data_IF_545830177576
#
_entry.id   IF_545830177576
#
_cell.length_a   1.000
_cell.length_b   1.000
_cell.length_c   1.000
_cell.angle_alpha   90.00
_cell.angle_beta   90.00
_cell.angle_gamma   90.00
#
_symmetry.space_group_name_H-M   'P 1'
#
loop_
_entity.id
_entity.type
_entity.pdbx_description
1 polymer ?
#
# COMPACT_ATOMS: atom_id res chain seq x y z
N UNK A 1 -15.95 19.83 5.79
CA UNK A 1 -15.80 18.71 5.51
C UNK A 1 -17.06 17.95 5.56
N UNK A 2 -16.94 16.52 4.39
CA UNK A 2 -18.18 15.51 4.89
C UNK A 2 -17.96 15.22 6.02
N UNK A 3 -18.83 15.70 6.84
CA UNK A 3 -19.33 14.58 7.99
C UNK A 3 -19.48 13.10 7.93
N UNK A 4 -18.85 11.99 8.47
CA UNK A 4 -19.16 10.36 8.31
C UNK A 4 -19.89 10.20 9.28
N UNK A 5 -21.15 10.26 9.03
CA UNK A 5 -22.37 10.04 10.13
C UNK A 5 -22.23 8.18 9.50
N UNK A 6 -21.54 7.22 10.42
CA UNK A 6 -22.05 5.92 9.80
C UNK A 6 -20.60 5.34 9.88
N UNK A 7 -20.90 4.28 8.88
CA UNK A 7 -19.25 3.39 8.33
C UNK A 7 -19.67 3.38 7.03
N UNK A 8 -18.11 3.88 6.19
CA UNK A 8 -18.40 4.39 5.14
C UNK A 8 -16.98 2.82 4.70
N UNK A 9 -17.62 2.02 3.53
CA UNK A 9 -16.75 1.28 3.01
C UNK A 9 -15.57 2.05 1.74
N UNK A 10 -14.32 1.41 1.84
CA UNK A 10 -13.77 1.51 0.78
C UNK A 10 -12.78 0.58 0.10
N UNK A 11 -12.82 0.54 -1.15
CA UNK A 11 -11.76 -0.82 -1.44
C UNK A 11 -10.14 0.16 -1.83
N UNK A 12 -9.26 -0.71 -1.16
CA UNK A 12 -7.77 -0.86 -1.20
C UNK A 12 -7.14 -1.68 -1.98
N UNK A 13 -6.12 -1.58 -2.62
CA UNK A 13 -5.66 -2.59 -3.66
C UNK A 13 -4.08 -2.28 -2.77
N UNK A 14 -3.63 -3.59 -2.88
CA UNK A 14 -1.95 -3.15 -2.37
C UNK A 14 -1.04 -4.41 -3.56
N UNK A 15 -0.09 -3.58 -4.25
CA UNK A 15 0.65 -4.18 -5.16
C UNK A 15 1.78 -3.99 -4.93
N UNK A 16 2.59 -4.89 -5.42
CA UNK A 16 4.10 -4.75 -5.82
C UNK A 16 5.18 -5.95 -6.23
N UNK A 17 6.31 -6.35 -5.83
CA UNK A 17 6.58 -7.29 -6.55
C UNK A 17 6.35 -8.50 -5.24
N UNK A 18 6.90 -9.90 -6.16
CA UNK A 18 7.22 -10.89 -5.27
C UNK A 18 7.97 -10.62 -4.22
N UNK A 19 8.00 -11.05 -2.38
CA UNK A 19 9.07 -11.55 -1.65
C UNK A 19 8.87 -9.95 -1.18
N UNK A 20 8.06 -8.51 -1.58
CA UNK A 20 8.33 -7.44 -0.54
C UNK A 20 8.01 -6.96 0.14
N UNK A 21 6.70 -8.63 0.95
CA UNK A 21 6.38 -8.01 2.47
C UNK A 21 4.97 -7.49 2.26
N UNK A 22 3.88 -7.30 1.51
CA UNK A 22 2.78 -7.10 1.29
C UNK A 22 1.85 -7.20 2.31
N UNK A 23 1.85 -9.16 2.35
CA UNK A 23 0.88 -9.62 3.12
C UNK A 23 1.60 -9.71 4.67
N UNK A 24 2.56 -9.58 4.98
CA UNK A 24 3.41 -9.13 6.34
C UNK A 24 2.88 -8.14 6.56
N UNK A 25 2.81 -6.88 5.84
CA UNK A 25 2.56 -5.39 6.42
C UNK A 25 0.84 -5.41 6.67
N UNK A 26 0.08 -6.06 5.96
CA UNK A 26 -1.43 -6.19 6.37
C UNK A 26 -1.52 -6.74 7.40
N UNK A 27 -0.67 -7.91 7.64
CA UNK A 27 -1.05 -8.82 9.02
C UNK A 27 -0.70 -7.97 10.01
N UNK A 28 0.56 -7.10 10.03
CA UNK A 28 0.77 -6.50 10.87
C UNK A 28 0.04 -5.65 11.49
N UNK A 29 -0.58 -5.25 10.37
CA UNK A 29 -1.54 -3.72 10.80
C UNK A 29 -2.87 -4.12 11.35
N UNK A 30 -2.90 -5.57 11.62
CA UNK A 30 -4.34 -6.42 11.84
C UNK A 30 -4.21 -7.32 13.47
N UNK A 31 -3.05 -7.00 13.77
CA UNK A 31 -2.43 -8.09 14.87
C UNK A 31 -2.98 -9.45 14.49
N UNK A 32 -2.56 -10.01 13.07
CA UNK A 32 -2.58 -10.95 12.63
C UNK A 32 -0.99 -11.82 12.65
N UNK A 33 -0.75 -13.22 12.81
CA UNK A 33 0.32 -13.89 12.92
C UNK A 33 1.18 -13.40 11.76
N UNK A 34 2.20 -13.13 11.79
CA UNK A 34 3.35 -12.87 10.45
C UNK A 34 4.49 -14.17 10.37
N UNK A 35 3.99 -14.73 11.22
CA UNK A 35 5.16 -16.14 11.20
C UNK A 35 4.40 -17.36 9.78
N UNK A 36 5.09 -17.74 9.65
CA UNK A 36 4.92 -18.63 8.58
C UNK A 36 3.88 -17.57 7.40
N UNK A 37 3.87 -16.79 6.93
CA UNK A 37 3.56 -15.93 5.96
C UNK A 37 4.17 -16.17 4.61
N UNK A 38 2.91 -17.13 3.82
CA UNK A 38 3.19 -17.85 2.63
C UNK A 38 2.73 -17.00 1.33
N UNK A 39 3.55 -17.46 0.43
CA UNK A 39 3.32 -16.63 -0.83
C UNK A 39 1.69 -16.16 -1.51
N UNK A 40 1.50 -15.29 -1.59
CA UNK A 40 -0.09 -15.18 -1.74
C UNK A 40 -0.53 -15.84 -3.43
N UNK A 41 -1.17 -16.37 -3.47
CA UNK A 41 -1.66 -17.37 -4.51
C UNK A 41 -2.77 -16.56 -4.81
N UNK A 42 -2.70 -15.92 -5.88
CA UNK A 42 -3.96 -14.70 -6.53
C UNK A 42 -4.36 -13.55 -5.56
N UNK A 43 -5.60 -13.62 -5.09
CA UNK A 43 -5.73 -12.43 -4.51
C UNK A 43 -6.79 -12.92 -2.90
N UNK A 44 -6.01 -12.03 -2.12
CA UNK A 44 -6.48 -11.99 -0.45
C UNK A 44 -7.47 -11.39 -0.34
N UNK A 45 -8.53 -11.32 0.48
CA UNK A 45 -9.54 -10.57 1.20
C UNK A 45 -9.40 -9.96 2.61
N UNK A 46 -8.56 -8.56 3.01
CA UNK A 46 -9.06 -8.41 4.13
C UNK A 46 -9.93 -7.15 4.72
N UNK A 47 -10.29 -7.33 5.46
CA UNK A 47 -11.16 -5.72 6.09
C UNK A 47 -10.29 -5.12 7.59
N UNK A 48 -9.86 -3.99 7.18
CA UNK A 48 -9.62 -3.43 8.56
C UNK A 48 -10.27 -2.14 8.82
N UNK A 49 -10.86 -1.88 9.95
CA UNK A 49 -11.88 -0.88 10.33
C UNK A 49 -10.61 0.03 10.94
N UNK A 50 -11.03 1.59 10.29
CA UNK A 50 -10.05 2.43 11.06
C UNK A 50 -11.17 3.43 11.62
N UNK A 51 -11.55 3.90 13.29
CA UNK A 51 -11.98 4.56 13.80
C UNK A 51 -11.42 6.17 13.31
N UNK A 52 -12.48 6.72 12.83
CA UNK A 52 -11.80 8.55 12.77
C UNK A 52 -12.72 8.75 13.79
N UNK A 53 -12.73 10.16 14.05
CA UNK A 53 -13.52 11.70 14.94
C UNK A 53 -15.02 11.00 14.79
N UNK A 54 -16.03 11.45 13.30
CA UNK A 54 -17.01 11.23 13.04
C UNK A 54 -17.93 10.02 12.53
N UNK A 55 -16.81 8.86 12.55
CA UNK A 55 -17.54 7.87 12.13
C UNK A 55 -16.09 6.39 11.78
N UNK A 56 -16.59 5.21 11.35
CA UNK A 56 -15.47 4.55 10.66
C UNK A 56 -15.55 4.01 9.34
N UNK A 57 -13.99 3.71 8.83
CA UNK A 57 -13.85 3.88 7.54
C UNK A 57 -13.41 2.53 7.47
N UNK A 58 -14.53 1.36 6.86
CA UNK A 58 -14.00 -0.05 6.55
C UNK A 58 -13.11 -0.12 5.56
N UNK A 59 -12.00 -0.27 5.38
CA UNK A 59 -11.06 -0.63 4.19
C UNK A 59 -11.06 -2.17 3.59
N UNK A 60 -11.40 -2.20 3.25
CA UNK A 60 -11.92 -3.48 1.83
C UNK A 60 -10.20 -3.92 1.67
N UNK A 61 -9.36 -4.60 2.08
CA UNK A 61 -7.99 -4.48 1.28
C UNK A 61 -7.67 -6.05 0.50
N UNK A 62 -7.29 -5.69 -1.23
CA UNK A 62 -7.23 -6.53 -1.79
C UNK A 62 -5.54 -6.94 -1.68
N UNK A 63 -5.17 -7.84 -1.22
CA UNK A 63 -3.60 -8.15 -1.07
C UNK A 63 -2.99 -9.19 -2.51
N UNK A 64 -2.68 -8.58 -3.56
CA UNK A 64 -2.35 -9.30 -4.51
C UNK A 64 -0.99 -10.04 -4.56
N UNK A 65 -0.63 -11.30 -4.93
CA UNK A 65 0.63 -11.82 -5.18
C UNK A 65 1.17 -11.21 -6.11
N UNK A 66 2.48 -10.91 -5.70
CA UNK A 66 3.40 -10.35 -6.77
C UNK A 66 3.90 -11.06 -7.94
N UNK A 67 3.81 -11.98 -7.70
CA UNK A 67 4.34 -12.68 -9.07
C UNK A 67 4.16 -12.35 -10.42
N UNK A 68 4.60 -12.04 -11.53
CA UNK A 68 4.54 -11.87 -12.74
C UNK A 68 3.39 -12.41 -13.58
N UNK A 69 3.61 -13.70 -13.33
CA UNK A 69 2.12 -14.57 -13.74
C UNK A 69 0.95 -13.77 -13.68
N UNK A 70 0.61 -13.45 -12.64
CA UNK A 70 -0.84 -13.13 -12.12
C UNK A 70 -1.04 -11.70 -12.24
N UNK A 71 0.19 -10.78 -12.81
CA UNK A 71 0.16 -9.26 -13.12
C UNK A 71 -0.03 -9.45 -15.10
N UNK A 72 0.27 -10.58 -15.45
CA UNK A 72 0.44 -11.24 -17.02
C UNK A 72 -0.80 -11.67 -17.89
N UNK A 73 -1.84 -12.22 -16.29
CA UNK A 73 -2.69 -12.83 -16.30
C UNK A 73 -4.23 -11.31 -16.53
N UNK A 74 -3.89 -10.16 -15.97
CA UNK A 74 -4.66 -9.29 -16.29
C UNK A 74 -5.72 -9.36 -14.92
N UNK A 75 -5.33 -10.32 -13.85
CA UNK A 75 -5.85 -10.44 -12.57
C UNK A 75 -5.58 -9.06 -11.42
N UNK A 76 -4.62 -8.19 -11.97
CA UNK A 76 -4.83 -7.05 -11.06
C UNK A 76 -6.10 -6.14 -11.70
N UNK A 77 -5.83 -5.85 -13.36
CA UNK A 77 -6.23 -4.85 -13.68
C UNK A 77 -7.43 -4.98 -13.19
N UNK A 78 -8.47 -6.67 -13.78
CA UNK A 78 -10.00 -7.02 -13.01
C UNK A 78 -10.14 -6.24 -11.59
N UNK A 79 -9.22 -6.73 -10.82
CA UNK A 79 -9.11 -6.43 -9.22
C UNK A 79 -9.62 -4.77 -9.30
N UNK A 80 -8.19 -3.99 -9.51
CA UNK A 80 -8.17 -2.57 -9.87
C UNK A 80 -9.20 -1.62 -9.82
N UNK A 81 -10.01 -2.10 -10.49
CA UNK A 81 -11.30 -1.59 -11.00
C UNK A 81 -12.13 -0.84 -9.71
N UNK A 82 -12.75 0.06 -9.86
CA UNK A 82 -13.51 0.74 -9.01
C UNK A 82 -12.75 0.77 -7.42
N UNK A 83 -11.16 0.47 -7.28
CA UNK A 83 -10.38 1.20 -6.09
C UNK A 83 -10.44 2.39 -6.05
N UNK A 84 -10.64 2.68 -4.32
CA UNK A 84 -10.56 3.86 -4.13
C UNK A 84 -9.12 4.58 -3.89
N UNK A 85 -7.93 3.91 -3.35
CA UNK A 85 -6.54 3.71 -3.12
C UNK A 85 -5.79 2.21 -3.74
N UNK A 86 -4.51 2.50 -3.07
CA UNK A 86 -3.50 2.23 -3.68
C UNK A 86 -2.57 2.31 -2.76
N UNK A 87 -1.84 0.87 -2.13
CA UNK A 87 -0.51 0.70 -1.14
C UNK A 87 0.23 0.35 -2.42
N UNK A 88 1.23 0.56 -2.53
CA UNK A 88 1.98 -0.26 -3.46
C UNK A 88 3.97 -0.25 -3.07
N UNK A 89 3.99 -1.42 -2.50
CA UNK A 89 5.43 -2.11 -1.75
C UNK A 89 6.38 -2.23 -2.71
N UNK A 90 7.51 -1.76 -1.99
CA UNK A 90 9.00 -2.47 -1.96
C UNK A 90 9.72 -3.11 -1.13
N UNK A 91 11.01 -3.46 -1.61
CA UNK A 91 11.91 -3.89 -0.37
C UNK A 91 13.20 -3.30 -0.75
N UNK A 92 13.41 -2.90 0.10
CA UNK A 92 14.22 -1.42 0.20
C UNK A 92 16.13 -2.28 -0.06
N UNK A 93 15.84 -3.32 0.33
CA UNK A 93 16.78 -4.48 -0.01
C UNK A 93 17.24 -4.99 -1.66
N UNK A 94 16.04 -4.91 -2.17
CA UNK A 94 15.81 -5.46 -3.63
C UNK A 94 15.26 -4.30 -4.76
N UNK A 95 16.15 -3.89 -5.13
CA UNK A 95 16.37 -2.44 -6.39
C UNK A 95 15.38 -2.45 -7.39
N UNK A 96 15.42 -4.13 -8.28
CA UNK A 96 14.22 -4.49 -8.67
C UNK A 96 12.68 -4.04 -8.50
N UNK A 97 12.57 -4.57 -7.28
CA UNK A 97 11.07 -4.49 -6.45
C UNK A 97 11.05 -2.70 -7.12
N UNK A 98 12.00 -1.88 -6.75
CA UNK A 98 11.53 -0.42 -6.85
C UNK A 98 11.21 0.10 -8.10
N UNK A 99 12.59 -0.49 -9.19
CA UNK A 99 12.45 0.01 -10.50
C UNK A 99 11.07 -0.36 -10.61
N UNK A 100 10.33 -1.35 -10.56
CA UNK A 100 8.86 -1.83 -11.08
C UNK A 100 7.61 -1.36 -10.39
N UNK A 101 7.67 -0.46 -9.55
CA UNK A 101 7.29 0.23 -9.15
C UNK A 101 6.29 1.42 -10.22
N UNK A 102 6.93 1.68 -11.08
CA UNK A 102 6.37 2.41 -12.40
C UNK A 102 5.26 1.58 -13.07
N UNK A 103 5.74 0.64 -12.98
CA UNK A 103 4.67 -0.31 -13.83
C UNK A 103 2.98 -0.67 -12.95
N UNK A 104 3.49 -0.71 -11.61
CA UNK A 104 2.30 -0.77 -10.68
C UNK A 104 1.76 0.39 -10.55
N UNK A 105 2.43 1.54 -10.60
CA UNK A 105 1.68 2.84 -10.56
C UNK A 105 0.87 2.89 -11.67
N UNK A 106 1.25 2.80 -13.08
CA UNK A 106 0.77 2.69 -14.42
C UNK A 106 -0.50 2.15 -14.76
N UNK A 107 -0.31 0.27 -14.15
CA UNK A 107 -1.70 -0.14 -13.99
C UNK A 107 -2.79 0.60 -13.14
N UNK A 108 -2.40 0.68 -11.98
CA UNK A 108 -3.34 1.39 -11.19
C UNK A 108 -4.23 2.45 -11.76
N UNK A 109 -2.95 3.54 -12.41
CA UNK A 109 -3.72 4.86 -13.28
C UNK A 109 -4.68 4.67 -14.24
N UNK A 110 -4.33 3.27 -15.17
CA UNK A 110 -4.86 2.80 -15.95
C UNK A 110 -6.40 2.07 -15.66
N UNK A 111 -6.50 1.31 -14.15
CA UNK A 111 -7.54 0.54 -14.03
C UNK A 111 -8.64 1.25 -12.72
N UNK A 112 -7.82 2.09 -12.17
CA UNK A 112 -8.39 2.70 -11.03
C UNK A 112 -8.55 4.44 -11.28
N UNK A 113 -7.71 4.89 -12.04
CA UNK A 113 -7.92 5.91 -12.72
C UNK A 113 -6.68 6.84 -11.65
N UNK A 114 -6.15 8.39 -12.37
CA UNK A 114 -4.67 9.00 -11.83
C UNK A 114 -5.35 9.71 -10.75
N UNK A 115 -6.47 9.88 -10.40
CA UNK A 115 -7.09 11.00 -9.06
C UNK A 115 -7.03 9.99 -7.44
N UNK A 116 -6.86 8.37 -7.78
CA UNK A 116 -7.08 8.01 -6.56
C UNK A 116 -5.76 8.16 -5.87
N UNK A 117 -5.56 8.20 -4.71
CA UNK A 117 -4.39 8.35 -3.52
C UNK A 117 -3.86 6.52 -3.42
N UNK A 118 -2.19 7.09 -3.45
CA UNK A 118 -1.57 6.38 -3.88
C UNK A 118 -0.61 6.37 -3.03
N UNK A 119 -0.41 5.43 -1.40
CA UNK A 119 0.38 5.43 -0.89
C UNK A 119 2.32 3.91 -1.50
N UNK A 120 3.43 4.59 -1.68
CA UNK A 120 4.81 4.07 -1.46
C UNK A 120 4.98 3.63 -0.13
N UNK A 121 5.33 2.53 0.16
CA UNK A 121 5.82 2.08 1.50
C UNK A 121 7.25 0.75 0.95
N UNK A 122 8.31 1.29 1.58
CA UNK A 122 9.73 0.96 1.34
C UNK A 122 9.69 -0.10 2.54
N UNK A 123 9.17 -1.46 1.99
CA UNK A 123 9.62 -2.00 3.73
C UNK A 123 10.85 -3.07 3.40
N UNK A 124 10.80 -3.60 4.39
CA UNK A 124 12.21 -4.60 4.92
C UNK A 124 13.17 -3.38 5.55
N UNK A 125 12.97 -2.05 6.03
CA UNK A 125 13.73 -1.14 6.53
C UNK A 125 14.84 -1.76 7.59
N UNK A 126 14.67 -3.07 8.19
CA UNK A 126 15.54 -3.53 8.82
C UNK A 126 16.95 -4.37 8.68
N UNK A 127 17.14 -4.05 6.53
CA UNK A 127 17.87 -4.72 5.72
C UNK A 127 18.20 -3.64 5.54
N UNK A 128 20.08 -3.29 4.69
CA UNK A 128 20.28 -2.20 4.10
C UNK A 128 20.08 -1.79 2.97
N UNK A 129 19.67 -0.60 2.38
CA UNK A 129 18.56 -0.03 1.02
C UNK A 129 20.02 -0.09 0.30
N UNK A 130 19.97 -0.36 -1.04
CA UNK A 130 20.23 -0.02 -2.19
C UNK A 130 20.58 1.12 -2.21
N UNK A 131 21.59 1.70 -2.44
CA UNK A 131 22.43 2.77 -2.94
C UNK A 131 21.61 3.70 -3.99
N UNK A 132 21.32 1.95 -5.26
CA UNK A 132 20.71 2.91 -6.50
C UNK A 132 18.94 3.33 -6.09
N UNK A 133 18.15 3.06 -5.20
CA UNK A 133 16.98 3.38 -4.87
C UNK A 133 16.85 4.41 -4.03
N UNK A 134 17.88 4.86 -2.99
CA UNK A 134 18.45 6.18 -2.60
C UNK A 134 18.62 7.16 -3.65
N UNK A 135 19.55 7.39 -4.89
CA UNK A 135 19.88 7.74 -5.73
C UNK A 135 18.33 8.94 -6.60
N UNK A 136 17.31 7.92 -6.62
CA UNK A 136 16.26 7.56 -7.33
C UNK A 136 15.18 7.90 -6.63
N UNK A 137 14.54 7.52 -5.60
CA UNK A 137 13.88 7.80 -4.90
C UNK A 137 12.97 8.84 -4.84
N UNK A 138 13.91 9.82 -4.60
CA UNK A 138 12.76 11.73 -4.94
C UNK A 138 12.34 11.95 -6.19
N UNK A 139 13.13 11.79 -6.70
CA UNK A 139 12.72 11.91 -8.48
C UNK A 139 11.75 10.70 -8.77
N UNK A 140 11.61 9.84 -8.65
CA UNK A 140 10.44 8.98 -8.35
C UNK A 140 9.28 9.36 -8.01
N UNK A 141 9.28 9.97 -6.35
CA UNK A 141 8.10 10.36 -5.96
C UNK A 141 7.49 11.69 -6.62
N UNK A 142 8.18 12.60 -7.15
CA UNK A 142 8.13 13.75 -7.76
C UNK A 142 7.37 13.80 -8.91
N UNK A 143 8.05 12.81 -10.07
CA UNK A 143 7.44 11.93 -11.33
C UNK A 143 5.73 11.74 -11.19
N UNK A 144 5.67 10.73 -10.35
CA UNK A 144 4.81 10.55 -9.79
C UNK A 144 3.79 10.97 -9.01
N UNK A 145 2.34 11.16 -9.16
CA UNK A 145 1.45 11.70 -7.74
C UNK A 145 1.45 10.97 -6.95
N UNK A 146 2.27 10.31 -5.80
CA UNK A 146 2.52 9.63 -4.78
C UNK A 146 2.15 10.60 -3.39
N UNK A 147 0.78 10.54 -3.21
CA UNK A 147 0.31 10.71 -2.16
C UNK A 147 0.53 10.50 -0.32
N UNK A 148 2.07 9.34 -0.29
CA UNK A 148 2.64 8.90 0.69
C UNK A 148 3.79 8.35 0.94
N UNK A 149 4.89 8.45 1.39
CA UNK A 149 5.95 7.49 1.40
C UNK A 149 6.64 7.07 2.66
N UNK A 150 6.80 6.03 3.15
CA UNK A 150 6.81 5.42 4.33
C UNK A 150 7.83 4.47 4.51
N UNK A 151 8.53 4.44 4.96
CA UNK A 151 9.64 3.48 5.42
C UNK A 151 9.31 2.36 7.18
N UNK A 152 9.13 1.37 6.20
CA UNK A 152 9.17 0.79 7.92
C UNK A 152 9.88 -0.87 8.04
N UNK A 153 10.05 -1.26 8.67
CA UNK A 153 10.12 -3.28 8.65
C UNK A 153 8.80 -3.91 9.18
N UNK A 154 7.97 -3.99 8.52
CA UNK A 154 6.53 -5.06 8.60
C UNK A 154 7.03 -5.95 10.11
N UNK A 155 7.95 -6.57 9.65
CA UNK A 155 8.30 -7.82 10.17
C UNK A 155 8.70 -7.43 11.69
N UNK A 156 9.80 -6.58 12.19
CA UNK A 156 10.56 -6.25 13.18
C UNK A 156 10.39 -5.09 13.88
N UNK A 157 9.68 -3.83 12.82
CA UNK A 157 9.62 -2.37 13.03
C UNK A 157 8.71 -2.60 14.15
N UNK A 158 8.22 -0.99 14.85
CA UNK A 158 7.15 -0.67 15.12
C UNK A 158 5.86 -0.63 14.73
N UNK A 159 5.09 -1.01 15.09
CA UNK A 159 3.32 -1.04 14.41
C UNK A 159 2.91 -0.10 14.52
N UNK A 160 3.14 1.29 15.00
CA UNK A 160 2.49 2.30 14.74
C UNK A 160 2.86 2.74 13.70
N UNK A 161 3.87 2.46 13.11
CA UNK A 161 4.38 3.02 11.84
C UNK A 161 3.23 2.70 10.56
N UNK A 162 3.52 1.28 10.95
CA UNK A 162 2.19 0.37 9.84
C UNK A 162 1.18 1.00 10.07
N UNK A 163 0.65 0.96 11.14
CA UNK A 163 -0.76 1.33 11.60
C UNK A 163 -0.99 3.08 11.19
N UNK A 164 -0.07 3.47 11.14
CA UNK A 164 0.08 5.00 10.34
C UNK A 164 -0.06 5.11 8.78
N UNK A 165 0.40 4.54 8.21
CA UNK A 165 -0.09 3.91 6.89
C UNK A 165 -1.24 3.94 6.39
N UNK A 166 -2.24 3.05 6.94
CA UNK A 166 -3.70 3.04 6.93
C UNK A 166 -4.43 4.05 7.35
N UNK A 167 -4.21 4.70 8.45
CA UNK A 167 -5.06 5.75 9.08
C UNK A 167 -4.57 6.88 7.84
N UNK A 168 -3.75 6.90 7.48
CA UNK A 168 -3.09 8.79 6.61
C UNK A 168 -4.12 8.48 5.51
N UNK A 169 -4.05 6.61 5.07
CA UNK A 169 -4.90 6.73 3.61
C UNK A 169 -6.17 6.52 3.59
N UNK A 170 -6.63 6.39 4.76
CA UNK A 170 -8.13 6.43 5.23
C UNK A 170 -8.45 7.90 5.21
N UNK A 171 -7.54 8.90 5.79
CA UNK A 171 -7.87 10.05 5.61
C UNK A 171 -7.28 10.70 4.26
N UNK A 172 -6.61 10.13 3.36
CA UNK A 172 -5.87 10.88 2.20
C UNK A 172 -7.33 10.20 1.52
N UNK A 173 -8.58 9.11 1.68
CA UNK A 173 -9.45 8.40 1.03
C UNK A 173 -10.55 9.72 1.10
N UNK A 174 -11.01 10.07 1.96
CA UNK A 174 -12.09 10.70 2.23
C UNK A 174 -11.49 12.68 2.14
N UNK A 175 -10.43 13.20 1.77
CA UNK A 175 -10.07 14.26 1.34
C UNK A 175 -9.64 15.21 2.62
N UNK A 176 -8.91 14.29 3.82
CA UNK A 176 -8.68 15.12 4.86
C UNK A 176 -7.28 14.74 4.52
N UNK A 177 -6.44 15.98 4.26
CA UNK A 177 -4.80 15.88 4.48
C UNK A 177 -4.43 15.11 5.70
N UNK A 178 -3.61 13.75 5.69
CA UNK A 178 -2.89 13.49 6.68
C UNK A 178 -2.09 14.93 7.86
N UNK A 179 -1.77 14.82 9.34
CA UNK A 179 -1.74 15.77 9.81
C UNK A 179 -0.49 16.00 9.51
N UNK A 180 0.75 17.07 8.98
CA UNK A 180 2.16 17.47 8.88
C UNK A 180 2.59 17.28 10.30
N UNK A 181 3.71 16.13 9.99
CA UNK A 181 4.44 16.27 11.36
C UNK A 181 5.41 16.81 10.79
N UNK A 182 5.77 17.82 11.54
CA UNK A 182 6.97 18.43 11.96
C UNK A 182 7.84 17.92 12.39
#
# INVERSE_FOLDING_TARGET
>A
MPAIFGTTVKKVVVGGDHFVGKTTLIHRSMDLSIEGTKITLGVNLHVKNIPLKDGIIKLQIWDFGGQEHYRLLGMFEKYCQGANAAILVFAQNLKNSFFHLKDWVELVYKHAGEKIPIIVVGNKADLPTSLAIEEVLQTFLDNYRISGYYEVSAKYGAKEWVDRIFLDLARLILGILPSQNK
#
